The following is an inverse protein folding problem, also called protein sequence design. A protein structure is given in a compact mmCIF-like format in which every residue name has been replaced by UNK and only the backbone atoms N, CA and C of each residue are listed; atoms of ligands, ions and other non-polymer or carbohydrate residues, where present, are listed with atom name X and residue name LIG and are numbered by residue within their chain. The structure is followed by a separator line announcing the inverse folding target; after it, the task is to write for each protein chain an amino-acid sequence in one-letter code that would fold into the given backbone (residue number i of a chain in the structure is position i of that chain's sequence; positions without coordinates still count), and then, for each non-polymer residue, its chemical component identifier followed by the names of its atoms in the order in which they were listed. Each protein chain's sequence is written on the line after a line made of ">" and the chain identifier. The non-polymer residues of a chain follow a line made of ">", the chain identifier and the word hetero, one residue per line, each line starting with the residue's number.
data_IF_165055735206
#
_entry.id   IF_165055735206
#
_cell.length_a   1.000
_cell.length_b   1.000
_cell.length_c   1.000
_cell.angle_alpha   90.00
_cell.angle_beta   90.00
_cell.angle_gamma   90.00
#
_symmetry.space_group_name_H-M   'P 1'
#
loop_
_entity.id
_entity.type
_entity.pdbx_description
1 polymer ?
#
# COMPACT_ATOMS: atom_id res chain seq x y z
N UNK A 1 -6.14 4.33 16.48
CA UNK A 1 -7.12 4.34 15.27
C UNK A 1 -6.61 3.64 14.33
N UNK A 2 -7.46 2.83 13.60
CA UNK A 2 -7.67 1.77 12.60
C UNK A 2 -6.93 2.48 11.33
N UNK A 3 -6.05 1.64 10.84
CA UNK A 3 -5.84 2.71 9.07
C UNK A 3 -7.20 2.58 8.29
N UNK A 4 -6.83 3.63 7.30
CA UNK A 4 -8.14 4.15 6.55
C UNK A 4 -7.79 3.23 5.34
N UNK A 5 -6.29 3.20 5.19
CA UNK A 5 -6.29 2.01 4.08
C UNK A 5 -6.69 0.60 4.33
N UNK A 6 -6.85 0.25 5.43
CA UNK A 6 -7.09 -1.23 5.34
C UNK A 6 -8.61 -1.28 5.38
N UNK A 7 -9.52 -0.72 5.60
CA UNK A 7 -11.19 -0.74 4.88
C UNK A 7 -11.67 -0.71 3.66
N UNK A 8 -12.02 -1.70 3.90
CA UNK A 8 -13.02 -2.16 2.74
C UNK A 8 -14.04 -0.74 1.90
N UNK A 9 -14.65 -0.88 0.72
CA UNK A 9 -15.73 -0.33 0.79
C UNK A 9 -16.67 -0.46 1.46
N UNK A 10 -17.33 -1.90 1.82
CA UNK A 10 -18.53 -2.21 2.96
C UNK A 10 -18.02 -1.87 4.46
N UNK A 11 -16.83 -2.33 5.23
CA UNK A 11 -16.61 -2.08 6.23
C UNK A 11 -16.53 -0.51 6.35
N UNK A 12 -16.28 0.05 5.63
CA UNK A 12 -16.29 1.99 5.47
C UNK A 12 -17.92 2.12 5.45
N UNK A 13 -18.48 1.59 5.01
CA UNK A 13 -19.66 2.23 4.45
C UNK A 13 -21.23 1.98 5.58
N UNK A 14 -20.50 0.51 6.60
CA UNK A 14 -21.16 0.01 8.18
C UNK A 14 -20.44 0.97 9.36
N UNK A 15 -19.18 1.46 8.77
CA UNK A 15 -18.74 2.68 9.98
C UNK A 15 -19.53 3.94 9.75
N UNK A 16 -20.06 4.21 8.65
CA UNK A 16 -20.33 5.39 8.18
C UNK A 16 -22.05 5.37 8.36
N UNK A 17 -22.49 4.50 8.61
CA UNK A 17 -24.08 4.15 8.62
C UNK A 17 -24.00 4.41 10.14
N UNK A 18 -23.20 3.73 10.86
CA UNK A 18 -23.56 4.16 12.67
C UNK A 18 -23.64 5.41 13.13
N UNK A 19 -23.37 6.22 12.16
CA UNK A 19 -22.83 7.61 12.30
C UNK A 19 -24.42 8.52 10.96
N UNK A 20 -24.63 7.57 11.06
CA UNK A 20 -26.24 8.13 10.18
C UNK A 20 -25.71 9.02 8.59
N UNK A 21 -24.73 9.09 8.50
CA UNK A 21 -24.03 9.17 7.09
C UNK A 21 -24.45 8.35 5.62
N UNK A 22 -24.57 8.72 4.63
CA UNK A 22 -25.19 7.99 3.59
C UNK A 22 -24.08 6.79 3.28
N UNK A 23 -24.46 5.94 2.45
CA UNK A 23 -23.34 5.06 2.05
C UNK A 23 -22.68 5.70 0.82
N UNK A 24 -22.78 6.65 -0.04
CA UNK A 24 -21.99 6.76 -1.12
C UNK A 24 -20.61 7.19 -0.16
N UNK A 25 -20.82 8.32 0.95
CA UNK A 25 -19.93 8.61 1.60
C UNK A 25 -18.81 7.84 1.29
N UNK A 26 -18.68 6.32 1.56
CA UNK A 26 -17.82 5.53 1.74
C UNK A 26 -16.84 5.83 0.40
N UNK A 27 -17.83 5.48 -0.85
CA UNK A 27 -16.95 5.30 -2.21
C UNK A 27 -16.37 6.51 -2.43
N UNK A 28 -17.13 7.85 -2.03
CA UNK A 28 -16.10 9.33 -1.89
C UNK A 28 -14.64 9.55 -1.30
N UNK A 29 -14.49 8.65 0.00
CA UNK A 29 -13.50 9.01 0.76
C UNK A 29 -12.54 7.91 0.53
N UNK A 30 -12.72 6.80 -0.22
CA UNK A 30 -12.06 5.58 -0.78
C UNK A 30 -11.55 6.51 -2.32
N UNK A 31 -12.15 6.82 -3.24
CA UNK A 31 -11.60 7.39 -3.90
C UNK A 31 -10.95 8.88 -4.20
N UNK A 32 -11.19 9.66 -3.00
CA UNK A 32 -10.17 10.90 -2.71
C UNK A 32 -8.32 10.00 -2.22
N UNK A 33 -8.44 8.91 -1.52
CA UNK A 33 -7.47 8.04 -0.81
C UNK A 33 -6.84 7.48 -2.08
N UNK A 34 -7.36 6.32 -2.80
CA UNK A 34 -6.87 6.03 -3.80
C UNK A 34 -6.52 6.46 -5.20
N UNK A 35 -7.56 7.17 -5.56
CA UNK A 35 -7.98 7.66 -7.25
C UNK A 35 -6.91 9.27 -7.04
N UNK A 36 -7.37 9.97 -6.39
CA UNK A 36 -6.99 11.71 -6.08
C UNK A 36 -5.76 11.74 -5.19
N UNK A 37 -5.43 10.58 -4.43
CA UNK A 37 -4.17 10.62 -3.67
C UNK A 37 -3.93 11.59 -2.65
N UNK A 38 -4.78 12.68 -2.28
CA UNK A 38 -4.74 13.34 -1.38
C UNK A 38 -3.73 12.92 -0.22
N UNK A 39 -2.92 14.30 0.48
CA UNK A 39 -2.50 14.10 1.60
C UNK A 39 -2.73 13.95 3.05
N UNK A 40 -3.61 14.67 3.07
CA UNK A 40 -4.83 15.22 4.47
C UNK A 40 -6.19 14.96 4.05
N UNK A 41 -6.88 14.76 5.35
CA UNK A 41 -7.90 14.78 5.42
C UNK A 41 -8.77 16.05 4.66
N UNK A 42 -7.68 17.68 5.04
CA UNK A 42 -8.22 18.74 4.22
C UNK A 42 -8.39 18.90 2.88
N UNK A 43 -7.89 18.01 2.29
CA UNK A 43 -8.12 17.50 0.69
C UNK A 43 -9.13 17.09 0.41
N UNK A 44 -10.04 16.33 1.25
CA UNK A 44 -10.90 16.03 0.80
C UNK A 44 -12.18 16.80 0.88
N UNK A 45 -12.31 17.94 -0.03
CA UNK A 45 -13.01 19.34 0.04
C UNK A 45 -14.45 18.94 -0.16
N UNK A 46 -15.11 17.81 -0.75
CA UNK A 46 -16.29 17.84 -0.86
C UNK A 46 -17.01 16.64 0.40
N UNK A 47 -16.19 16.50 1.73
CA UNK A 47 -16.99 16.09 2.54
C UNK A 47 -16.46 17.71 3.90
N UNK A 48 -18.08 17.46 4.76
CA UNK A 48 -17.96 18.45 5.33
C UNK A 48 -17.38 18.64 6.55
N UNK A 49 -16.92 19.38 6.70
CA UNK A 49 -15.86 19.78 8.44
C UNK A 49 -16.27 18.74 9.58
N UNK A 50 -17.26 18.65 10.05
CA UNK A 50 -17.74 17.33 11.02
C UNK A 50 -17.08 15.90 10.71
N UNK A 51 -17.15 15.97 9.38
CA UNK A 51 -17.03 14.41 8.75
C UNK A 51 -15.64 13.89 8.71
N UNK A 52 -14.83 14.99 7.98
CA UNK A 52 -13.30 15.10 8.24
C UNK A 52 -12.82 14.91 9.49
N UNK A 53 -13.16 16.03 10.83
CA UNK A 53 -13.05 15.49 12.31
C UNK A 53 -12.99 14.20 12.56
N UNK A 54 -14.15 13.66 12.40
CA UNK A 54 -14.85 12.14 12.87
C UNK A 54 -14.06 11.57 12.33
N UNK A 55 -13.22 11.12 10.66
CA UNK A 55 -12.30 10.77 9.99
C UNK A 55 -10.72 11.20 10.73
N UNK A 56 -10.54 11.64 11.15
CA UNK A 56 -9.02 12.25 11.63
C UNK A 56 -9.15 11.59 13.06
N UNK A 57 -10.35 11.48 14.05
CA UNK A 57 -10.30 10.94 15.06
C UNK A 57 -10.11 9.06 15.17
N UNK A 58 -11.01 8.89 13.94
CA UNK A 58 -11.32 7.40 13.96
C UNK A 58 -10.13 7.03 13.26
N UNK A 59 -9.94 7.25 12.04
CA UNK A 59 -8.90 6.48 11.36
C UNK A 59 -7.23 7.10 11.57
N UNK A 60 -6.44 6.34 11.02
CA UNK A 60 -5.12 6.72 10.95
C UNK A 60 -5.07 6.79 8.99
N UNK A 61 -4.89 8.04 8.73
CA UNK A 61 -4.63 8.52 7.06
C UNK A 61 -3.88 7.64 6.64
N UNK A 62 -2.93 7.10 7.15
CA UNK A 62 -1.80 6.78 6.43
C UNK A 62 -0.61 5.78 7.47
N UNK A 63 -0.39 4.80 7.63
CA UNK A 63 -0.18 3.92 8.63
C UNK A 63 0.94 3.96 8.69
N UNK A 64 2.30 4.47 7.67
CA UNK A 64 3.62 4.27 7.37
C UNK A 64 3.89 6.11 6.64
N UNK A 65 5.23 6.09 7.53
CA UNK A 65 6.00 7.05 6.72
C UNK A 65 7.03 6.81 6.17
N UNK A 66 7.65 7.63 5.01
CA UNK A 66 8.44 7.37 4.69
C UNK A 66 9.86 8.03 5.16
N UNK A 67 10.62 7.02 5.45
CA UNK A 67 12.26 7.60 6.43
C UNK A 67 13.01 8.17 5.53
N UNK A 68 13.43 6.65 4.49
CA UNK A 68 14.55 7.03 3.59
C UNK A 68 14.27 6.73 2.02
N UNK A 69 14.47 7.41 0.94
CA UNK A 69 14.55 7.08 0.04
C UNK A 69 15.92 6.76 -0.82
N UNK A 70 16.06 5.48 -0.85
CA UNK A 70 17.42 5.15 -1.26
C UNK A 70 17.74 5.16 -2.74
N UNK A 71 18.13 5.88 -3.74
CA UNK A 71 18.07 5.40 -4.88
C UNK A 71 19.42 4.21 -5.65
N UNK A 72 19.85 4.01 -5.85
CA UNK A 72 20.53 2.62 -6.97
C UNK A 72 20.99 3.52 -8.25
N UNK A 73 22.16 3.39 -8.49
CA UNK A 73 22.29 3.37 -9.78
C UNK A 73 22.29 3.08 -10.79
N UNK A 74 21.45 1.74 -10.70
CA UNK A 74 20.96 0.76 -11.49
C UNK A 74 19.53 1.10 -11.29
N UNK A 75 18.59 1.48 -11.91
CA UNK A 75 17.18 1.66 -11.61
C UNK A 75 16.49 1.23 -10.57
N UNK A 76 17.03 0.83 -9.29
CA UNK A 76 16.19 -0.10 -8.15
C UNK A 76 16.01 1.67 -6.95
N UNK A 77 14.42 1.52 -6.62
CA UNK A 77 14.99 2.75 -5.66
C UNK A 77 14.30 1.49 -4.35
N UNK A 78 14.72 2.08 -2.88
CA UNK A 78 14.24 1.09 -1.90
C UNK A 78 13.82 2.35 -1.15
N UNK A 79 12.40 1.78 -0.56
CA UNK A 79 11.58 2.60 0.71
C UNK A 79 11.86 2.29 1.91
N UNK A 80 12.58 2.85 3.00
CA UNK A 80 12.02 2.71 4.38
C UNK A 80 11.01 2.93 4.61
N UNK A 81 10.18 2.67 5.50
CA UNK A 81 8.47 3.08 5.84
C UNK A 81 9.16 2.51 7.11
N UNK A 82 8.22 3.77 7.95
CA UNK A 82 8.42 3.80 9.68
C UNK A 82 6.81 3.40 9.82
N UNK A 83 6.27 2.60 10.65
CA UNK A 83 5.20 2.37 10.80
C UNK A 83 4.81 2.95 12.12
N UNK A 84 3.59 3.04 12.78
CA UNK A 84 3.38 3.53 14.07
C UNK A 84 3.85 3.30 15.22
N UNK A 85 4.12 1.82 15.26
CA UNK A 85 4.97 1.34 16.07
C UNK A 85 6.49 1.81 16.58
N UNK A 86 7.04 2.46 15.44
CA UNK A 86 8.22 2.47 15.32
C UNK A 86 9.35 1.04 14.69
N UNK A 87 8.05 0.09 14.17
CA UNK A 87 9.29 -0.42 13.09
C UNK A 87 8.84 0.05 11.86
N UNK A 88 10.36 -0.75 11.14
CA UNK A 88 10.87 -0.79 9.84
C UNK A 88 10.47 -1.63 8.74
N UNK A 89 10.31 -1.26 7.86
CA UNK A 89 9.75 -2.12 6.74
C UNK A 89 10.53 -1.57 5.41
N UNK A 90 11.04 -2.52 4.51
CA UNK A 90 11.09 -1.80 3.21
C UNK A 90 9.99 -2.15 2.13
N UNK A 91 10.48 -1.30 0.78
CA UNK A 91 9.54 -1.13 -0.16
C UNK A 91 10.35 -1.27 -1.70
N UNK A 92 10.41 -1.90 -2.51
CA UNK A 92 11.43 -1.86 -3.42
C UNK A 92 10.46 -1.34 -4.90
N UNK A 93 11.13 0.00 -5.02
CA UNK A 93 10.57 -0.37 -6.96
C UNK A 93 11.85 -0.30 -7.58
N UNK A 94 11.41 -1.69 -8.51
CA UNK A 94 11.99 -1.94 -9.50
C UNK A 94 11.93 -1.55 -10.93
N UNK A 95 12.60 -1.27 -11.58
CA UNK A 95 12.53 -0.56 -12.93
C UNK A 95 12.90 -1.48 -14.17
N UNK A 96 12.70 -1.81 -15.27
CA UNK A 96 13.28 -2.60 -16.19
C UNK A 96 13.65 -1.37 -17.41
N UNK A 97 14.66 -1.36 -17.41
CA UNK A 97 15.07 -0.64 -18.71
C UNK A 97 14.82 -1.47 -19.98
N UNK A 98 14.24 -0.08 -20.72
CA UNK A 98 13.92 -0.73 -22.03
C UNK A 98 14.70 -0.16 -23.48
N UNK A 99 15.06 -0.51 -24.17
CA UNK A 99 16.39 0.58 -25.01
C UNK A 99 15.57 1.39 -26.03
N UNK A 100 15.76 3.01 -25.84
CA UNK A 100 15.15 3.80 -26.26
C UNK A 100 13.99 4.11 -25.49
N UNK A 101 13.59 3.66 -24.31
CA UNK A 101 12.75 4.46 -23.22
C UNK A 101 13.91 4.91 -22.10
N UNK A 102 13.29 6.03 -21.77
CA UNK A 102 13.95 6.49 -20.67
C UNK A 102 13.57 5.82 -19.20
N UNK A 103 14.32 5.87 -18.39
CA UNK A 103 14.14 5.14 -17.06
C UNK A 103 12.36 5.34 -16.26
N UNK A 104 11.94 6.46 -16.66
CA UNK A 104 10.75 6.89 -15.93
C UNK A 104 9.81 6.68 -16.78
N UNK A 105 9.76 5.77 -17.65
CA UNK A 105 8.99 5.10 -18.33
C UNK A 105 9.39 3.69 -18.60
N UNK A 106 10.09 3.47 -18.03
CA UNK A 106 10.04 1.99 -18.16
C UNK A 106 9.33 1.37 -17.00
N UNK A 107 8.54 0.16 -17.18
CA UNK A 107 8.33 -0.97 -16.76
C UNK A 107 8.71 -0.82 -15.24
N UNK A 108 7.52 -0.54 -14.37
CA UNK A 108 7.74 -0.68 -12.82
C UNK A 108 6.97 -1.66 -12.41
N UNK A 109 8.22 -2.71 -11.66
CA UNK A 109 7.84 -3.77 -10.53
C UNK A 109 7.84 -3.24 -8.73
N UNK A 110 6.91 -3.30 -8.13
CA UNK A 110 6.94 -2.95 -6.50
C UNK A 110 7.01 -4.58 -5.70
N UNK A 111 8.29 -4.45 -4.97
CA UNK A 111 8.06 -5.66 -4.32
C UNK A 111 7.78 -4.75 -3.09
N UNK A 112 6.67 -5.70 -2.01
CA UNK A 112 6.18 -5.27 -0.56
C UNK A 112 6.52 -6.45 -0.32
N UNK A 113 6.08 -6.14 1.71
CA UNK A 113 6.57 -6.64 2.49
C UNK A 113 4.96 -7.10 3.74
N UNK A 114 5.00 -8.34 4.09
CA UNK A 114 3.49 -8.56 4.54
C UNK A 114 4.42 -8.78 6.12
N UNK A 115 5.42 -8.82 6.42
CA UNK A 115 5.66 -8.76 8.48
C UNK A 115 6.61 -7.75 8.51
N UNK A 116 6.43 -7.28 9.81
CA UNK A 116 8.02 -6.81 10.29
C UNK A 116 8.89 -8.08 10.74
N UNK A 117 10.16 -8.14 9.78
CA UNK A 117 10.77 -9.34 10.10
C UNK A 117 10.63 -10.53 9.32
N UNK A 118 10.48 -12.35 9.87
CA UNK A 118 10.48 -12.86 9.26
C UNK A 118 10.63 -14.46 9.85
N UNK A 119 9.90 -15.39 10.37
CA UNK A 119 10.02 -16.56 11.23
C UNK A 119 10.65 -18.03 9.93
N UNK A 120 10.72 -17.60 8.53
CA UNK A 120 11.10 -18.88 7.63
C UNK A 120 12.87 -19.03 7.89
N UNK A 121 13.43 -18.40 8.68
CA UNK A 121 14.92 -18.57 8.69
C UNK A 121 15.41 -18.96 7.47
N UNK A 122 14.92 -18.57 6.07
CA UNK A 122 15.52 -19.17 4.95
C UNK A 122 17.35 -18.50 4.98
N UNK A 123 18.39 -19.32 4.87
CA UNK A 123 19.51 -18.68 4.94
C UNK A 123 20.26 -18.12 4.17
N UNK A 124 19.64 -17.78 2.64
CA UNK A 124 20.52 -16.46 2.20
C UNK A 124 19.30 -15.27 1.99
N UNK A 125 18.35 -15.22 3.16
CA UNK A 125 17.61 -13.90 3.26
C UNK A 125 17.77 -13.48 4.53
N UNK A 126 17.97 -12.34 4.21
CA UNK A 126 18.39 -10.86 5.47
C UNK A 126 16.95 -10.63 6.39
N UNK A 127 15.87 -11.15 5.98
CA UNK A 127 14.61 -10.60 6.25
C UNK A 127 14.53 -11.52 7.64
N UNK A 128 14.76 -12.53 7.67
CA UNK A 128 14.77 -13.95 8.69
C UNK A 128 16.07 -13.34 9.65
N UNK A 129 16.87 -12.67 9.70
CA UNK A 129 18.00 -12.59 10.52
C UNK A 129 17.64 -11.90 11.77
N UNK A 130 16.22 -11.24 11.93
CA UNK A 130 16.30 -10.42 13.06
C UNK A 130 14.72 -11.43 13.95
N UNK A 131 14.41 -12.30 13.37
CA UNK A 131 13.35 -13.34 13.50
C UNK A 131 11.88 -12.31 13.07
N UNK A 132 11.13 -12.92 13.39
CA UNK A 132 9.31 -12.22 13.16
C UNK A 132 9.19 -11.33 14.43
N UNK A 133 8.95 -9.71 14.33
CA UNK A 133 8.22 -9.22 15.25
C UNK A 133 6.70 -9.05 15.18
N UNK A 134 5.71 -8.90 14.53
CA UNK A 134 4.22 -9.10 13.87
C UNK A 134 4.35 -9.27 12.45
N UNK A 135 3.38 -9.56 12.17
CA UNK A 135 2.27 -9.37 10.84
C UNK A 135 2.07 -8.07 10.60
N UNK A 136 2.15 -7.81 9.60
CA UNK A 136 1.85 -6.33 8.81
C UNK A 136 0.19 -6.74 8.97
N UNK A 137 -0.53 -5.45 9.27
CA UNK A 137 -2.14 -5.37 8.83
C UNK A 137 -2.17 -4.96 7.15
N UNK A 138 -3.30 -4.99 6.74
CA UNK A 138 -3.84 -4.94 5.39
C UNK A 138 -3.64 -3.45 5.03
N UNK A 139 -4.20 -2.83 6.13
CA UNK A 139 -3.89 -1.29 5.83
C UNK A 139 -2.29 -0.72 5.75
N UNK A 140 -1.26 -1.11 6.70
CA UNK A 140 0.23 -1.07 6.00
C UNK A 140 0.61 -2.02 4.84
N UNK A 141 0.17 -3.10 4.56
CA UNK A 141 -0.06 -3.52 2.96
C UNK A 141 -0.25 -2.61 2.19
N UNK A 142 -0.77 -1.79 1.98
CA UNK A 142 -1.55 -1.30 1.14
C UNK A 142 -1.07 0.16 1.28
N UNK A 143 -0.36 0.29 1.90
CA UNK A 143 0.27 1.85 2.52
C UNK A 143 1.68 1.59 1.77
N UNK A 144 2.42 0.94 1.38
CA UNK A 144 3.50 0.88 0.44
C UNK A 144 3.03 1.79 -0.58
N UNK A 145 1.99 0.50 -1.37
CA UNK A 145 1.79 0.89 -2.70
C UNK A 145 1.26 2.66 -2.80
N UNK A 146 0.65 3.04 -1.96
CA UNK A 146 0.28 4.68 -1.45
C UNK A 146 1.47 5.49 -1.53
N UNK A 147 2.26 4.87 -0.99
CA UNK A 147 3.92 5.52 -0.85
C UNK A 147 4.47 5.85 -1.87
N UNK A 148 4.93 4.09 -2.81
CA UNK A 148 5.10 4.90 -4.49
C UNK A 148 4.59 5.22 -5.36
N UNK A 149 2.74 5.05 -5.22
CA UNK A 149 2.04 6.10 -6.23
C UNK A 149 2.58 7.41 -5.95
N UNK A 150 2.38 8.26 -4.72
CA UNK A 150 2.40 9.41 -4.31
C UNK A 150 3.92 9.86 -5.07
N UNK A 151 5.04 8.93 -4.84
CA UNK A 151 6.37 9.19 -5.06
C UNK A 151 6.62 9.27 -6.64
N UNK A 152 5.39 8.47 -7.66
CA UNK A 152 5.76 8.43 -9.04
C UNK A 152 5.24 9.51 -9.61
N UNK A 153 4.27 9.76 -8.95
CA UNK A 153 3.35 11.12 -9.67
C UNK A 153 3.79 12.59 -9.52
N UNK A 154 4.71 12.66 -8.38
CA UNK A 154 5.89 13.87 -8.16
C UNK A 154 7.10 14.09 -8.78
N UNK A 155 7.41 12.51 -9.91
CA UNK A 155 8.51 12.40 -10.46
C UNK A 155 8.27 12.80 -11.87
N UNK A 156 6.53 12.29 -12.12
CA UNK A 156 6.15 11.95 -13.82
C UNK A 156 4.47 12.15 -13.29
N UNK A 157 4.22 13.09 -13.88
CA UNK A 157 3.03 13.39 -14.02
C UNK A 157 1.80 12.34 -14.11
N UNK A 158 0.72 11.69 -13.75
CA UNK A 158 0.58 10.40 -14.66
C UNK A 158 -0.93 11.24 -15.71
N UNK A 159 -1.15 10.64 -16.77
CA UNK A 159 -2.62 10.45 -17.30
C UNK A 159 -3.70 10.47 -16.50
N UNK A 160 -4.53 11.17 -16.82
CA UNK A 160 -5.86 10.84 -15.50
C UNK A 160 -6.55 9.97 -15.42
N UNK A 161 -5.98 9.40 -16.47
CA UNK A 161 -7.19 7.91 -16.28
C UNK A 161 -6.13 6.26 -15.83
N UNK A 162 -4.54 6.81 -15.81
CA UNK A 162 -3.95 5.65 -14.99
C UNK A 162 -4.44 5.41 -13.85
N UNK A 163 -4.45 4.62 -12.88
CA UNK A 163 -5.26 4.48 -11.52
C UNK A 163 -3.68 4.26 -10.50
N UNK A 164 -2.82 2.94 -11.42
CA UNK A 164 -1.40 3.11 -10.52
C UNK A 164 -0.39 3.49 -11.43
N UNK A 165 0.83 4.21 -10.83
CA UNK A 165 1.97 4.60 -11.13
C UNK A 165 2.94 3.31 -11.47
N UNK A 166 2.15 1.51 -11.61
CA UNK A 166 3.74 0.86 -11.34
C UNK A 166 2.85 -0.15 -12.43
N UNK A 167 3.27 -1.46 -12.70
CA UNK A 167 3.29 -2.41 -13.85
C UNK A 167 2.58 -3.82 -13.08
N UNK A 168 3.51 -4.50 -12.26
CA UNK A 168 3.07 -4.89 -11.18
C UNK A 168 3.56 -4.58 -9.57
N UNK A 169 3.29 -6.00 -9.01
CA UNK A 169 3.54 -6.32 -7.97
C UNK A 169 3.98 -7.47 -7.29
N UNK A 170 5.06 -7.83 -6.91
CA UNK A 170 5.52 -8.98 -6.13
C UNK A 170 5.53 -8.88 -4.89
N UNK A 171 4.84 -9.58 -3.94
CA UNK A 171 4.95 -9.99 -2.39
C UNK A 171 6.11 -10.94 -2.21
N UNK A 172 7.48 -10.40 -2.31
CA UNK A 172 8.39 -10.48 -2.08
C UNK A 172 9.41 -10.02 -1.21
N UNK A 173 8.50 -9.00 -0.47
CA UNK A 173 9.68 -8.30 0.88
C UNK A 173 9.71 -9.07 1.71
N UNK A 174 10.16 -8.65 2.86
CA UNK A 174 9.77 -8.81 4.41
C UNK A 174 8.65 -9.08 4.67
N UNK A 175 8.98 -10.98 4.87
CA UNK A 175 7.92 -11.88 5.66
C UNK A 175 7.59 -13.03 4.74
N UNK A 176 7.15 -13.74 5.17
CA UNK A 176 5.97 -15.02 4.86
C UNK A 176 4.47 -14.72 4.26
N UNK A 177 3.94 -14.56 3.68
CA UNK A 177 3.23 -14.02 2.80
C UNK A 177 1.73 -14.97 3.55
N UNK A 178 2.04 -15.95 3.32
CA UNK A 178 0.53 -16.96 3.63
C UNK A 178 0.38 -17.49 5.37
N UNK A 179 1.71 -16.69 5.99
CA UNK A 179 1.90 -16.65 6.94
C UNK A 179 1.14 -15.49 8.40
N UNK A 180 0.96 -14.46 7.18
CA UNK A 180 -0.02 -13.27 7.45
C UNK A 180 -1.32 -13.38 6.43
N UNK A 181 -2.11 -14.63 6.16
CA UNK A 181 -3.12 -14.99 4.97
C UNK A 181 -4.25 -13.79 5.24
N UNK A 182 -4.76 -13.61 5.94
CA UNK A 182 -6.00 -12.82 6.34
C UNK A 182 -6.17 -11.56 5.78
N UNK A 183 -4.95 -11.09 6.32
CA UNK A 183 -4.32 -9.39 6.01
C UNK A 183 -4.01 -9.07 4.55
N UNK A 184 -3.37 -10.40 4.22
CA UNK A 184 -2.92 -10.19 2.84
C UNK A 184 -4.07 -10.49 2.19
N UNK A 185 -5.00 -11.37 2.49
CA UNK A 185 -6.30 -11.49 1.05
C UNK A 185 -7.09 -10.57 1.17
N UNK A 186 -7.12 -9.88 2.31
CA UNK A 186 -7.91 -8.45 2.69
C UNK A 186 -7.30 -7.45 1.49
N UNK A 187 -6.05 -6.91 1.73
CA UNK A 187 -5.30 -6.26 1.13
C UNK A 187 -5.21 -6.34 -0.50
N UNK A 188 -5.42 -7.56 -1.08
CA UNK A 188 -5.35 -7.78 -2.38
C UNK A 188 -7.00 -7.34 -2.88
N UNK A 189 -7.95 -7.98 -2.25
CA UNK A 189 -9.09 -7.11 -2.23
C UNK A 189 -9.19 -6.15 -2.37
N UNK A 190 -8.91 -4.96 -1.94
CA UNK A 190 -8.43 -3.54 -1.64
C UNK A 190 -7.76 -3.08 -3.05
N UNK A 191 -6.49 -4.08 -3.14
CA UNK A 191 -6.12 -3.21 -4.39
C UNK A 191 -6.46 -3.67 -6.11
N UNK A 192 -7.43 -4.84 -6.10
CA UNK A 192 -7.98 -5.26 -7.06
C UNK A 192 -9.16 -4.35 -7.36
N UNK A 193 -10.16 -4.10 -6.12
CA UNK A 193 -11.38 -3.58 -6.33
C UNK A 193 -11.66 -2.24 -7.27
N UNK A 194 -12.21 -1.66 -7.96
CA UNK A 194 -12.22 -0.23 -8.44
C UNK A 194 -12.51 0.63 -8.14
N UNK A 195 -13.00 0.17 -6.50
CA UNK A 195 -13.02 1.84 -5.84
C UNK A 195 -11.71 1.91 -4.74
N UNK A 196 -10.48 0.86 -5.00
CA UNK A 196 -9.30 0.92 -4.38
C UNK A 196 -8.13 1.49 -5.35
N UNK A 197 -7.50 0.82 -5.76
CA UNK A 197 -6.10 0.98 -6.83
C UNK A 197 -6.79 0.51 -8.18
N UNK A 198 -7.65 -0.82 -8.46
CA UNK A 198 -8.30 -1.52 -9.67
C UNK A 198 -6.89 -2.59 -9.85
N UNK A 199 -6.08 -2.77 -9.76
CA UNK A 199 -5.14 -3.25 -10.23
C UNK A 199 -5.56 -5.10 -10.52
N UNK A 200 -5.45 -5.00 -11.70
CA UNK A 200 -5.53 -6.58 -11.95
C UNK A 200 -4.84 -7.71 -11.07
N UNK A 201 -5.53 -8.88 -10.95
CA UNK A 201 -5.17 -9.75 -9.92
C UNK A 201 -3.96 -10.50 -10.69
N UNK A 202 -3.85 -10.67 -12.13
CA UNK A 202 -2.44 -11.05 -13.22
C UNK A 202 -1.41 -10.17 -13.38
N UNK A 203 -1.49 -9.08 -12.48
CA UNK A 203 0.10 -8.78 -12.11
C UNK A 203 0.47 -8.69 -10.76
N UNK A 204 -0.17 -9.29 -10.45
CA UNK A 204 0.23 -9.69 -8.47
C UNK A 204 0.70 -11.33 -8.63
N UNK A 205 1.95 -10.97 -8.30
CA UNK A 205 3.25 -12.44 -7.90
C UNK A 205 3.37 -12.34 -6.45
N UNK A 206 3.02 -13.78 -6.27
CA UNK A 206 3.47 -14.29 -5.13
C UNK A 206 3.90 -15.16 -4.54
N UNK A 207 5.58 -14.98 -3.39
CA UNK A 207 6.30 -16.00 -3.32
C UNK A 207 6.05 -16.41 -2.22
N UNK A 208 6.33 -17.50 -1.85
CA UNK A 208 5.93 -18.09 -0.72
C UNK A 208 6.58 -19.48 -0.35
N UNK A 209 7.36 -19.57 0.94
CA UNK A 209 8.01 -21.04 1.19
C UNK A 209 6.91 -22.21 1.45
N UNK A 210 5.83 -22.23 0.90
CA UNK A 210 4.99 -23.34 0.93
C UNK A 210 4.57 -24.04 1.54
N UNK A 211 4.17 -22.51 2.90
CA UNK A 211 2.86 -22.92 4.23
C UNK A 211 1.63 -22.93 3.35
N UNK A 212 0.64 -24.21 4.25
CA UNK A 212 -0.41 -24.18 3.66
C UNK A 212 -1.43 -23.31 4.74
N UNK A 213 -2.05 -22.52 4.17
CA UNK A 213 -2.72 -22.37 5.12
C UNK A 213 -4.03 -23.00 5.93
#
# INVERSE_FOLDING_TARGET
>A
KSPLTGETLESLTARLAERGEPAFRAKQILEWLYKKRVTSWDGMTNLSKPLRAWLDETFDFLPATLVVNQQSEDVTDKLLLELRDGSLIETVIIRAPQEGVGVDHSRKTICISTQVGCAMGCVFCASGLAGLKRNLTAGEIVAQLIHVCRREDARTPRARQELASFDNIVVMGMGEPLANYDALLRALTILNADWGLGFGARRITLSTSGLVP
#
